data_IF_186656431661
#
_entry.id   IF_186656431661
#
_cell.length_a   1.000
_cell.length_b   1.000
_cell.length_c   1.000
_cell.angle_alpha   90.00
_cell.angle_beta   90.00
_cell.angle_gamma   90.00
#
_symmetry.space_group_name_H-M   'P 1'
#
loop_
_entity.id
_entity.type
_entity.pdbx_description
1 polymer ?
#
# COMPACT_ATOMS: atom_id res chain seq x y z
N UNK A 1 -4.67 -51.35 68.12
CA UNK A 1 -4.94 -50.02 67.84
C UNK A 1 -5.22 -49.98 66.57
N UNK A 2 -5.93 -50.06 66.21
CA UNK A 2 -6.79 -49.91 64.81
C UNK A 2 -6.05 -49.35 63.63
N UNK A 3 -6.29 -51.20 62.43
CA UNK A 3 -6.59 -51.56 61.27
C UNK A 3 -7.35 -50.35 60.72
N UNK A 4 -7.48 -49.60 59.66
CA UNK A 4 -8.49 -48.97 58.68
C UNK A 4 -8.44 -49.41 57.20
N UNK A 5 -8.62 -50.02 56.74
CA UNK A 5 -9.30 -50.49 55.82
C UNK A 5 -10.33 -49.23 55.02
N UNK A 6 -9.72 -48.85 53.49
CA UNK A 6 -10.64 -47.51 53.11
C UNK A 6 -11.31 -48.56 52.00
N UNK A 7 -12.55 -48.69 52.06
CA UNK A 7 -13.62 -49.01 51.06
C UNK A 7 -13.72 -48.01 50.15
N UNK A 8 -13.81 -48.11 48.99
CA UNK A 8 -14.90 -48.16 47.88
C UNK A 8 -15.71 -46.43 47.90
N UNK A 9 -15.71 -46.05 46.60
CA UNK A 9 -16.57 -45.69 46.41
C UNK A 9 -16.42 -45.40 44.39
N UNK A 10 -16.83 -46.22 43.98
CA UNK A 10 -17.38 -46.67 42.41
C UNK A 10 -18.87 -45.56 42.05
N UNK A 11 -18.15 -44.57 41.60
CA UNK A 11 -19.44 -43.60 40.98
C UNK A 11 -19.90 -43.87 40.01
N UNK A 12 -21.06 -44.52 40.51
CA UNK A 12 -22.15 -45.28 38.95
C UNK A 12 -23.21 -44.49 39.09
N UNK A 13 -22.98 -43.26 38.13
CA UNK A 13 -24.33 -42.24 37.95
C UNK A 13 -24.35 -42.94 36.23
N UNK A 14 -25.31 -43.18 35.75
CA UNK A 14 -27.04 -43.43 35.27
C UNK A 14 -26.61 -41.89 34.56
N UNK A 15 -26.96 -42.19 33.23
CA UNK A 15 -27.58 -41.47 32.09
C UNK A 15 -28.97 -40.76 32.79
N UNK A 16 -29.14 -39.76 32.17
CA UNK A 16 -29.55 -38.64 32.05
C UNK A 16 -29.71 -38.53 30.41
N UNK A 17 -30.60 -38.97 29.81
CA UNK A 17 -31.43 -38.37 28.41
C UNK A 17 -32.01 -37.28 29.01
N UNK A 18 -31.97 -36.25 28.87
CA UNK A 18 -32.67 -34.81 28.60
C UNK A 18 -31.71 -34.09 27.76
N UNK A 19 -31.96 -34.68 26.23
CA UNK A 19 -31.89 -33.64 25.33
C UNK A 19 -32.78 -32.56 25.54
N UNK A 20 -32.70 -31.15 25.98
CA UNK A 20 -33.44 -30.20 25.57
C UNK A 20 -33.42 -29.88 23.98
N UNK A 21 -34.37 -30.00 23.30
CA UNK A 21 -34.67 -29.36 21.94
C UNK A 21 -35.78 -28.62 21.95
N UNK A 22 -35.14 -27.24 22.46
CA UNK A 22 -35.74 -25.89 21.68
C UNK A 22 -35.98 -25.83 20.78
N UNK A 23 -36.87 -26.10 19.72
CA UNK A 23 -37.46 -26.08 17.78
C UNK A 23 -38.59 -24.74 18.36
N UNK A 24 -38.32 -23.66 18.22
CA UNK A 24 -38.71 -22.31 18.13
C UNK A 24 -40.15 -22.81 16.86
N UNK A 25 -41.30 -23.35 16.84
CA UNK A 25 -42.15 -22.85 16.04
C UNK A 25 -43.73 -23.02 17.23
N UNK A 26 -44.61 -22.22 16.67
CA UNK A 26 -45.78 -22.07 17.85
C UNK A 26 -46.77 -22.80 16.83
N UNK A 27 -46.29 -23.70 18.02
CA UNK A 27 -47.38 -24.96 17.59
C UNK A 27 -47.41 -26.40 18.77
N UNK A 28 -47.99 -26.16 20.38
CA UNK A 28 -47.23 -26.85 21.16
C UNK A 28 -48.27 -28.55 21.24
N UNK A 29 -47.55 -28.98 19.90
CA UNK A 29 -47.15 -30.78 20.19
C UNK A 29 -45.67 -31.38 20.53
N UNK A 30 -45.91 -32.17 21.78
CA UNK A 30 -45.43 -32.74 22.30
C UNK A 30 -45.12 -34.29 21.74
N UNK A 31 -44.62 -34.46 20.32
CA UNK A 31 -44.67 -35.87 20.64
C UNK A 31 -43.23 -36.13 20.67
N UNK A 32 -42.58 -37.92 20.49
CA UNK A 32 -41.33 -38.20 20.32
C UNK A 32 -40.58 -37.88 18.96
N UNK A 33 -39.73 -37.45 18.92
CA UNK A 33 -39.31 -36.72 17.75
C UNK A 33 -38.46 -38.80 17.51
N UNK A 34 -39.39 -38.76 16.37
CA UNK A 34 -39.63 -39.82 15.21
C UNK A 34 -38.00 -39.57 14.51
N UNK A 35 -36.62 -40.23 14.68
CA UNK A 35 -35.99 -39.92 13.55
C UNK A 35 -36.39 -39.75 12.08
N UNK A 36 -36.76 -38.46 11.56
CA UNK A 36 -36.87 -38.67 10.44
C UNK A 36 -35.74 -39.45 9.81
N UNK A 37 -36.29 -40.69 8.88
CA UNK A 37 -35.43 -41.36 8.30
C UNK A 37 -35.00 -40.32 7.22
N UNK A 38 -33.38 -40.01 7.56
CA UNK A 38 -32.41 -39.12 6.67
C UNK A 38 -32.62 -39.96 5.45
N UNK A 39 -33.34 -40.03 4.17
CA UNK A 39 -33.46 -40.98 3.05
C UNK A 39 -31.61 -40.46 2.74
N UNK A 40 -30.91 -42.12 3.05
CA UNK A 40 -29.84 -42.24 2.89
C UNK A 40 -29.96 -41.78 1.52
N UNK A 41 -28.71 -40.69 1.11
CA UNK A 41 -28.78 -40.00 -0.31
C UNK A 41 -27.95 -40.90 -1.02
N UNK A 42 -28.39 -41.27 -2.30
CA UNK A 42 -27.99 -42.72 -3.12
C UNK A 42 -26.43 -42.68 -3.59
N UNK A 43 -25.71 -41.38 -3.35
CA UNK A 43 -24.35 -41.55 -3.56
C UNK A 43 -23.37 -40.66 -2.67
N UNK A 44 -22.67 -40.99 -2.69
CA UNK A 44 -21.50 -39.98 -1.17
C UNK A 44 -21.86 -38.37 -2.09
N UNK A 45 -21.57 -37.44 -0.94
CA UNK A 45 -21.42 -35.89 -1.38
C UNK A 45 -20.84 -35.29 -2.55
N UNK A 46 -19.52 -35.65 -3.02
CA UNK A 46 -18.77 -35.57 -4.12
C UNK A 46 -19.49 -36.17 -5.51
N UNK A 47 -20.02 -37.29 -5.20
CA UNK A 47 -20.76 -38.18 -6.15
C UNK A 47 -22.30 -37.83 -7.04
N UNK A 48 -22.59 -38.15 -7.83
CA UNK A 48 -24.28 -38.20 -8.53
C UNK A 48 -24.24 -39.55 -9.42
N UNK A 49 -25.21 -40.21 -9.31
CA UNK A 49 -26.19 -41.01 -9.82
C UNK A 49 -25.42 -40.38 -11.54
N UNK A 50 -25.01 -42.04 -12.38
CA UNK A 50 -25.35 -41.47 -13.84
C UNK A 50 -26.88 -41.67 -14.46
N UNK A 51 -26.71 -42.43 -15.71
CA UNK A 51 -27.73 -43.06 -16.39
C UNK A 51 -28.25 -44.44 -15.96
N UNK A 52 -27.07 -45.10 -15.63
CA UNK A 52 -26.90 -46.18 -15.39
C UNK A 52 -27.06 -46.85 -14.02
N UNK A 53 -27.91 -45.72 -13.13
CA UNK A 53 -28.12 -46.12 -11.40
C UNK A 53 -26.62 -46.21 -10.89
N UNK A 54 -25.20 -46.23 -11.41
CA UNK A 54 -24.04 -45.86 -10.57
C UNK A 54 -23.51 -44.49 -10.15
N UNK A 55 -23.16 -44.57 -8.79
CA UNK A 55 -22.47 -43.48 -8.75
C UNK A 55 -20.70 -42.77 -9.46
N UNK A 56 -20.50 -42.04 -9.93
CA UNK A 56 -19.63 -41.00 -10.69
C UNK A 56 -19.35 -40.17 -9.79
N UNK A 57 -17.98 -39.77 -10.33
CA UNK A 57 -17.54 -38.72 -9.63
C UNK A 57 -18.33 -37.29 -10.24
N UNK A 58 -18.77 -36.28 -9.43
CA UNK A 58 -18.99 -34.95 -9.46
C UNK A 58 -17.94 -33.81 -9.24
N UNK A 59 -16.86 -33.23 -9.96
CA UNK A 59 -16.05 -32.28 -10.01
C UNK A 59 -16.53 -31.16 -9.02
N UNK A 60 -17.71 -30.95 -10.04
CA UNK A 60 -18.27 -29.51 -9.11
C UNK A 60 -18.75 -29.74 -8.06
N UNK A 61 -19.01 -30.85 -7.50
CA UNK A 61 -19.38 -30.81 -6.04
C UNK A 61 -18.04 -30.90 -5.33
N UNK A 62 -16.53 -30.44 -5.70
CA UNK A 62 -15.29 -30.94 -4.82
C UNK A 62 -15.53 -29.33 -4.33
N UNK A 63 -15.24 -29.28 -2.51
CA UNK A 63 -15.29 -27.91 -1.88
C UNK A 63 -14.19 -27.90 -1.62
N UNK A 64 -13.39 -26.68 -2.53
CA UNK A 64 -12.32 -25.74 -2.23
C UNK A 64 -12.27 -25.16 -0.67
N UNK A 65 -11.53 -25.35 0.20
CA UNK A 65 -11.67 -24.38 1.28
C UNK A 65 -10.79 -23.09 0.98
N UNK A 66 -11.74 -21.61 1.48
CA UNK A 66 -11.42 -20.57 1.78
C UNK A 66 -10.69 -20.12 2.71
N UNK A 67 -9.19 -19.73 2.27
CA UNK A 67 -7.99 -19.60 3.22
C UNK A 67 -8.40 -18.15 3.88
N UNK A 68 -8.29 -18.22 5.45
CA UNK A 68 -8.44 -16.59 6.11
C UNK A 68 -7.01 -16.20 6.52
N UNK A 69 -7.03 -15.00 6.53
CA UNK A 69 -5.72 -14.35 7.38
C UNK A 69 -4.50 -14.55 6.46
N UNK A 70 -4.44 -14.58 5.38
CA UNK A 70 -2.98 -14.93 4.61
C UNK A 70 -2.47 -16.24 4.71
N UNK A 71 -3.08 -17.31 5.49
CA UNK A 71 -2.40 -19.02 4.94
C UNK A 71 -2.89 -18.87 4.14
N UNK A 72 -2.32 -20.30 3.02
CA UNK A 72 -2.37 -20.67 1.60
C UNK A 72 -2.68 -22.18 1.96
N UNK A 73 -3.60 -22.38 0.48
CA UNK A 73 -4.01 -23.39 0.56
C UNK A 73 -2.91 -24.78 0.24
N UNK A 74 -3.11 -25.76 1.13
CA UNK A 74 -1.68 -26.92 0.80
C UNK A 74 -2.35 -28.25 0.41
N UNK A 75 -2.16 -28.48 -0.69
CA UNK A 75 -2.57 -29.60 -0.66
C UNK A 75 -1.99 -31.05 -0.04
N UNK A 76 -3.29 -31.64 0.75
CA UNK A 76 -2.83 -32.30 1.61
C UNK A 76 -3.10 -34.40 1.10
N UNK A 77 -3.76 -34.23 0.10
CA UNK A 77 -4.41 -35.92 -0.57
C UNK A 77 -4.76 -35.66 -1.92
N UNK A 78 -4.58 -36.12 -2.63
CA UNK A 78 -5.22 -36.08 -4.34
C UNK A 78 -6.24 -36.56 -3.81
N UNK A 79 -7.40 -36.65 -4.65
CA UNK A 79 -8.33 -37.23 -5.17
C UNK A 79 -7.93 -38.80 -5.62
N UNK A 80 -9.03 -39.68 -5.20
CA UNK A 80 -8.26 -40.77 -6.03
C UNK A 80 -9.53 -41.22 -7.33
N UNK A 81 -10.19 -40.12 -7.63
CA UNK A 81 -11.28 -39.83 -8.78
C UNK A 81 -12.60 -41.40 -8.28
N UNK A 82 -12.61 -41.97 -7.15
CA UNK A 82 -13.61 -42.85 -6.79
C UNK A 82 -14.44 -42.27 -6.25
N UNK A 83 -15.78 -42.75 -6.29
CA UNK A 83 -16.96 -42.18 -5.67
C UNK A 83 -16.49 -42.22 -3.70
N UNK A 84 -16.43 -41.12 -3.69
CA UNK A 84 -16.56 -41.00 -1.70
C UNK A 84 -15.39 -40.18 -1.35
N UNK A 85 -14.35 -40.41 -2.38
CA UNK A 85 -12.63 -40.09 -2.61
C UNK A 85 -12.15 -39.14 -3.87
N UNK A 86 -13.65 -38.78 -4.69
CA UNK A 86 -13.19 -38.00 -5.94
C UNK A 86 -12.09 -37.02 -5.88
N UNK A 87 -12.66 -36.01 -4.58
CA UNK A 87 -12.14 -34.10 -4.67
C UNK A 87 -10.52 -34.46 -3.72
N UNK A 88 -9.68 -33.79 -5.02
CA UNK A 88 -8.51 -32.99 -3.89
C UNK A 88 -8.71 -32.34 -2.43
N UNK A 89 -7.92 -32.97 -1.19
CA UNK A 89 -8.35 -32.56 0.38
C UNK A 89 -6.92 -31.26 0.50
N UNK A 90 -7.66 -30.51 0.31
CA UNK A 90 -6.36 -29.13 0.70
C UNK A 90 -6.65 -28.65 2.42
N UNK A 91 -5.37 -28.42 2.73
CA UNK A 91 -5.31 -27.29 3.72
C UNK A 91 -5.37 -26.35 4.29
N UNK A 92 -5.22 -25.47 5.04
CA UNK A 92 -4.92 -24.01 5.01
C UNK A 92 -4.01 -23.54 5.74
N UNK A 93 -2.72 -23.32 5.40
CA UNK A 93 -1.48 -23.65 6.37
C UNK A 93 -1.10 -21.77 6.28
N UNK A 94 -0.48 -21.79 7.49
CA UNK A 94 0.00 -20.30 7.69
C UNK A 94 1.34 -20.83 6.92
N UNK A 95 1.78 -19.88 6.31
CA UNK A 95 3.15 -19.83 5.82
C UNK A 95 4.26 -19.62 7.06
N UNK A 96 5.35 -20.67 7.53
CA UNK A 96 6.06 -20.39 8.84
C UNK A 96 7.45 -19.12 8.37
N UNK A 97 7.43 -18.39 9.16
CA UNK A 97 8.06 -17.03 8.93
C UNK A 97 9.58 -18.02 8.73
N UNK A 98 10.65 -17.02 7.71
CA UNK A 98 11.75 -17.54 7.09
C UNK A 98 12.51 -17.57 8.41
N UNK A 99 13.44 -18.23 9.03
CA UNK A 99 14.40 -18.29 9.68
C UNK A 99 15.50 -18.11 9.21
N UNK A 100 16.23 -16.71 10.19
CA UNK A 100 17.01 -15.77 9.46
C UNK A 100 18.11 -15.29 10.15
N UNK A 101 18.14 -16.68 11.12
CA UNK A 101 19.33 -16.97 12.18
C UNK A 101 20.75 -16.86 11.58
N UNK A 102 20.73 -17.91 10.37
CA UNK A 102 22.05 -17.96 9.64
C UNK A 102 22.01 -16.74 8.39
N UNK A 103 21.18 -16.10 8.29
CA UNK A 103 21.40 -15.14 7.00
C UNK A 103 22.23 -14.00 7.70
N UNK A 104 23.17 -14.01 6.45
CA UNK A 104 24.47 -12.81 6.21
C UNK A 104 24.14 -11.76 5.35
N UNK A 105 23.11 -11.31 5.28
CA UNK A 105 23.19 -9.35 5.32
C UNK A 105 24.66 -8.90 4.37
N UNK A 106 23.84 -8.78 3.02
CA UNK A 106 24.79 -7.76 2.56
C UNK A 106 25.22 -6.26 3.71
N UNK A 107 26.63 -5.65 3.53
CA UNK A 107 26.90 -4.44 4.00
C UNK A 107 26.07 -2.98 3.65
N UNK A 108 25.63 -2.30 4.28
CA UNK A 108 24.51 -1.32 4.20
C UNK A 108 25.45 -0.68 3.07
N UNK A 109 24.72 -0.17 2.08
CA UNK A 109 25.40 0.33 0.81
C UNK A 109 26.13 1.90 0.91
N UNK A 110 26.83 2.18 0.17
CA UNK A 110 27.73 3.21 -0.34
C UNK A 110 27.39 4.70 0.63
N UNK A 111 28.29 5.46 0.93
CA UNK A 111 27.82 6.70 1.98
C UNK A 111 26.95 7.46 1.03
N UNK A 112 26.32 8.27 0.73
CA UNK A 112 25.44 9.36 0.37
C UNK A 112 26.58 11.06 0.04
N UNK A 113 26.65 11.13 -1.01
CA UNK A 113 27.28 12.34 -1.35
C UNK A 113 26.79 13.71 -0.42
N UNK A 114 27.31 14.69 -0.04
CA UNK A 114 27.35 15.90 0.78
C UNK A 114 25.71 16.56 0.25
N UNK A 115 25.23 16.27 -1.22
CA UNK A 115 23.92 16.91 -1.60
C UNK A 115 22.78 16.41 -1.30
N UNK A 116 23.32 14.84 -0.87
CA UNK A 116 22.14 13.88 -0.91
C UNK A 116 21.69 13.22 0.34
N UNK A 117 20.93 12.53 0.92
CA UNK A 117 20.91 11.72 2.01
C UNK A 117 20.10 10.26 1.24
N UNK A 118 20.62 9.35 2.78
CA UNK A 118 19.90 7.85 2.89
C UNK A 118 18.29 7.67 2.85
N UNK A 119 17.86 7.12 1.57
CA UNK A 119 16.45 6.85 1.97
C UNK A 119 16.38 5.78 2.87
N UNK A 120 15.34 5.35 3.35
CA UNK A 120 15.04 4.07 4.63
C UNK A 120 15.65 2.93 3.66
N UNK A 121 15.94 2.43 4.30
CA UNK A 121 15.65 0.58 4.12
C UNK A 121 14.32 -0.04 3.72
N UNK A 122 14.28 -0.76 3.23
CA UNK A 122 12.78 -1.36 2.82
C UNK A 122 13.32 -3.11 2.94
N UNK A 123 12.69 -4.02 3.93
CA UNK A 123 12.62 -4.99 4.09
C UNK A 123 10.88 -5.80 3.58
N UNK A 124 10.94 -6.47 2.44
CA UNK A 124 10.16 -7.28 2.08
C UNK A 124 8.99 -8.58 3.14
N UNK A 125 8.19 -8.67 3.12
CA UNK A 125 7.35 -9.88 4.15
C UNK A 125 8.39 -11.09 3.60
N UNK A 126 8.95 -11.85 4.44
CA UNK A 126 9.36 -13.01 4.33
C UNK A 126 10.80 -12.91 3.62
N UNK A 127 11.61 -12.17 3.71
CA UNK A 127 13.29 -11.67 3.53
C UNK A 127 13.72 -11.35 5.16
N UNK A 128 14.75 -11.78 4.81
CA UNK A 128 15.68 -11.46 5.82
C UNK A 128 16.79 -10.57 6.18
N UNK A 129 16.90 -9.78 4.70
CA UNK A 129 17.87 -8.81 5.05
C UNK A 129 16.84 -7.32 4.43
N UNK A 130 16.85 -5.94 4.84
CA UNK A 130 16.81 -5.04 4.31
C UNK A 130 17.82 -4.45 2.99
N UNK A 131 16.90 -4.03 2.32
CA UNK A 131 17.29 -3.72 0.84
C UNK A 131 17.53 -1.73 0.88
N UNK A 132 19.19 -1.26 0.88
CA UNK A 132 19.20 -0.26 0.62
C UNK A 132 18.22 0.50 -0.49
N UNK A 133 17.68 2.04 -0.68
CA UNK A 133 16.84 2.23 -1.45
C UNK A 133 17.86 3.47 -1.89
N UNK A 134 18.62 3.87 -1.76
CA UNK A 134 19.85 4.46 -2.22
C UNK A 134 19.38 5.48 -1.50
N UNK A 135 20.38 7.34 -2.48
CA UNK A 135 20.21 8.43 -2.13
C UNK A 135 19.10 9.42 -2.36
N UNK A 136 18.52 10.30 -2.05
CA UNK A 136 17.77 11.20 -2.80
C UNK A 136 18.46 13.02 -2.45
N UNK A 137 18.31 13.85 -3.58
CA UNK A 137 18.97 14.83 -3.05
C UNK A 137 17.82 15.73 -1.98
N UNK A 138 19.00 16.64 -1.14
CA UNK A 138 18.21 17.05 0.05
C UNK A 138 17.28 18.18 -0.23
N UNK A 139 16.34 18.27 0.52
CA UNK A 139 15.19 18.99 0.54
C UNK A 139 15.25 20.46 0.34
N UNK A 140 16.43 21.12 0.70
CA UNK A 140 16.85 22.51 0.79
C UNK A 140 16.93 23.49 -0.11
N UNK A 141 17.08 24.66 -0.87
CA UNK A 141 17.27 25.22 -1.75
C UNK A 141 18.88 25.42 -1.68
N UNK A 142 19.52 25.12 -2.98
CA UNK A 142 20.72 24.78 -3.35
C UNK A 142 21.92 26.07 -2.71
N UNK A 143 22.75 25.52 -2.52
CA UNK A 143 23.81 26.43 -1.81
C UNK A 143 23.89 28.27 -2.94
N UNK A 144 23.67 28.94 -2.69
CA UNK A 144 24.08 30.52 -3.84
C UNK A 144 25.57 30.33 -3.26
N UNK A 145 26.05 30.81 -4.85
CA UNK A 145 28.06 30.59 -4.72
C UNK A 145 28.02 32.09 -3.54
N UNK A 146 29.37 31.83 -2.73
CA UNK A 146 29.54 32.86 -2.59
C UNK A 146 30.85 33.47 -3.07
N UNK A 147 31.13 34.42 -4.19
CA UNK A 147 31.80 34.87 -4.07
C UNK A 147 32.78 36.10 -3.93
N UNK A 148 33.24 36.76 -3.94
CA UNK A 148 34.31 37.48 -3.79
C UNK A 148 33.97 38.94 -4.37
N UNK A 149 33.67 40.15 -3.39
CA UNK A 149 33.66 41.58 -4.41
C UNK A 149 33.98 41.85 -5.34
N UNK A 150 33.90 42.02 -6.54
CA UNK A 150 34.32 42.22 -8.12
C UNK A 150 34.55 40.96 -8.87
N UNK A 151 33.86 39.91 -8.14
CA UNK A 151 33.42 38.88 -8.77
C UNK A 151 31.70 38.50 -8.90
N UNK A 152 31.38 37.44 -10.76
CA UNK A 152 30.02 37.22 -10.28
C UNK A 152 30.27 35.32 -10.50
N UNK A 153 29.09 34.84 -10.12
CA UNK A 153 29.25 33.16 -9.80
C UNK A 153 28.29 33.37 -11.39
N UNK A 154 29.01 32.90 -12.06
CA UNK A 154 28.54 31.79 -13.29
C UNK A 154 28.55 30.16 -13.45
N UNK A 155 27.47 29.90 -13.43
CA UNK A 155 27.20 28.11 -13.90
C UNK A 155 28.32 27.30 -14.48
N UNK A 156 28.95 26.72 -14.20
CA UNK A 156 29.44 25.32 -14.53
C UNK A 156 29.00 24.21 -15.24
N UNK A 157 28.28 23.97 -14.17
CA UNK A 157 27.43 22.77 -14.19
C UNK A 157 26.22 23.25 -13.66
N UNK A 158 24.68 23.07 -14.58
CA UNK A 158 23.42 23.11 -13.92
C UNK A 158 23.22 21.86 -12.95
N UNK A 159 22.65 21.83 -12.03
CA UNK A 159 22.06 21.03 -10.70
C UNK A 159 21.08 19.92 -11.52
N UNK A 160 21.17 19.00 -11.13
CA UNK A 160 20.43 18.10 -11.63
C UNK A 160 18.90 17.26 -10.83
N UNK A 161 18.66 16.52 -10.46
CA UNK A 161 17.95 16.13 -9.45
C UNK A 161 18.00 14.75 -9.19
N UNK A 162 19.57 14.15 -9.49
CA UNK A 162 20.25 12.94 -9.15
C UNK A 162 21.69 13.31 -8.50
N UNK A 163 21.64 12.08 -7.42
CA UNK A 163 22.59 12.56 -5.59
C UNK A 163 23.56 12.92 -6.33
N UNK A 164 24.74 13.42 -5.77
CA UNK A 164 25.61 14.02 -6.07
C UNK A 164 26.18 15.14 -7.78
N UNK A 165 24.78 15.57 -7.76
CA UNK A 165 24.71 16.25 -8.67
C UNK A 165 23.64 16.99 -8.60
N UNK A 166 22.73 17.43 -7.23
CA UNK A 166 21.54 17.89 -7.25
C UNK A 166 21.60 19.50 -7.09
N UNK A 167 22.72 20.15 -6.80
CA UNK A 167 23.13 21.14 -6.88
C UNK A 167 23.61 21.99 -8.39
N UNK A 168 23.63 22.79 -8.54
CA UNK A 168 24.34 23.71 -9.40
C UNK A 168 25.94 24.14 -9.10
N UNK A 169 27.02 23.15 -9.71
CA UNK A 169 28.36 23.96 -9.40
C UNK A 169 28.79 25.76 -9.71
N UNK A 170 29.12 26.57 -9.32
CA UNK A 170 29.71 27.73 -9.56
C UNK A 170 30.91 27.78 -9.54
N UNK A 171 32.00 28.63 -10.76
CA UNK A 171 32.89 29.04 -10.12
C UNK A 171 32.04 30.99 -10.75
N UNK A 172 33.57 31.63 -9.92
CA UNK A 172 33.46 33.19 -9.54
C UNK A 172 34.43 33.37 -10.72
N UNK A 173 33.63 34.55 -11.64
CA UNK A 173 34.40 35.36 -13.18
C UNK A 173 34.62 36.59 -12.09
N UNK A 174 36.07 37.38 -12.51
CA UNK A 174 35.97 38.33 -12.05
C UNK A 174 35.05 39.67 -13.45
N UNK A 175 34.67 40.52 -12.55
CA UNK A 175 33.75 41.54 -13.33
C UNK A 175 34.95 42.49 -13.93
N UNK A 176 35.43 41.99 -14.86
CA UNK A 176 36.78 42.70 -16.05
C UNK A 176 35.34 43.45 -16.17
N UNK A 177 35.76 45.14 -15.57
CA UNK A 177 35.14 46.77 -16.06
C UNK A 177 36.04 47.19 -17.56
N UNK A 178 35.80 46.26 -18.64
CA UNK A 178 36.05 47.15 -19.99
C UNK A 178 35.34 48.26 -20.04
N UNK A 179 35.89 49.35 -20.56
CA UNK A 179 36.32 50.41 -20.98
C UNK A 179 34.75 50.87 -21.77
N UNK A 180 35.11 49.68 -23.16
CA UNK A 180 34.55 49.81 -23.97
C UNK A 180 33.12 49.55 -24.18
N UNK A 181 32.61 48.33 -23.40
CA UNK A 181 31.39 47.58 -23.27
C UNK A 181 30.24 48.10 -22.30
N UNK A 182 29.95 49.60 -22.05
CA UNK A 182 28.84 49.83 -21.35
C UNK A 182 27.53 49.04 -21.22
N UNK A 183 27.19 48.09 -21.94
CA UNK A 183 26.13 47.13 -22.06
C UNK A 183 25.51 46.06 -21.10
N UNK A 184 26.53 45.94 -20.68
CA UNK A 184 27.02 44.70 -18.89
C UNK A 184 26.82 45.63 -18.03
N UNK A 185 27.44 46.95 -17.82
CA UNK A 185 27.19 47.78 -16.84
C UNK A 185 25.80 47.87 -16.24
N UNK A 186 25.19 48.46 -17.51
CA UNK A 186 23.40 48.38 -17.25
C UNK A 186 22.37 47.46 -16.69
N UNK A 187 23.03 46.57 -16.57
CA UNK A 187 22.17 44.78 -16.39
C UNK A 187 22.56 44.70 -15.07
N UNK A 188 23.88 45.10 -14.07
CA UNK A 188 24.27 44.71 -12.62
C UNK A 188 23.68 45.53 -12.24
N UNK A 189 23.34 47.11 -12.47
CA UNK A 189 23.35 48.52 -11.85
C UNK A 189 21.40 48.32 -11.87
N UNK A 190 21.14 48.00 -12.90
CA UNK A 190 18.87 47.91 -12.59
C UNK A 190 18.52 47.08 -11.65
N UNK A 191 18.71 46.51 -10.98
CA UNK A 191 18.48 45.61 -9.74
C UNK A 191 18.44 46.51 -8.51
N UNK A 192 19.35 47.57 -8.51
CA UNK A 192 19.42 48.59 -7.19
C UNK A 192 19.53 50.05 -7.56
N UNK A 193 17.64 50.41 -7.31
CA UNK A 193 17.39 51.85 -7.55
C UNK A 193 16.03 51.67 -8.74
N UNK A 194 15.11 51.86 -7.99
CA UNK A 194 14.51 53.47 -7.80
C UNK A 194 13.46 53.81 -6.55
N UNK A 195 13.49 53.96 -5.46
CA UNK A 195 12.78 54.28 -4.68
C UNK A 195 13.42 56.06 -4.27
N UNK A 196 13.08 56.54 -5.42
CA UNK A 196 12.99 58.30 -4.72
C UNK A 196 11.84 58.45 -4.42
N UNK A 197 11.59 58.77 -2.86
CA UNK A 197 10.85 59.69 -2.00
C UNK A 197 10.73 61.01 -2.94
N UNK A 198 9.99 61.52 -3.66
CA UNK A 198 9.97 62.85 -3.63
C UNK A 198 8.36 63.21 -2.89
N UNK A 199 8.50 63.85 -1.57
CA UNK A 199 7.83 64.42 -1.31
C UNK A 199 7.34 65.78 -1.55
N UNK A 200 6.34 66.07 -2.38
CA UNK A 200 5.63 67.33 -2.14
C UNK A 200 4.29 67.33 -2.03
N UNK A 201 3.52 68.14 -1.54
CA UNK A 201 2.32 68.16 -1.26
C UNK A 201 1.10 68.33 -2.33
N UNK A 202 -0.27 67.84 -2.70
CA UNK A 202 -1.28 68.58 -2.77
C UNK A 202 -2.53 68.10 -3.56
N UNK A 203 -3.58 67.63 -2.88
CA UNK A 203 -4.59 67.09 -3.51
C UNK A 203 -5.31 67.67 -4.74
N UNK A 204 -5.34 66.74 -5.78
CA UNK A 204 -6.98 67.19 -6.52
C UNK A 204 -7.19 65.85 -7.42
N UNK A 205 -8.55 65.34 -6.92
CA UNK A 205 -9.34 64.24 -8.04
C UNK A 205 -9.69 64.56 -9.54
N UNK A 206 -8.85 63.42 -10.53
CA UNK A 206 -9.59 63.18 -11.67
C UNK A 206 -9.37 62.09 -11.87
N UNK A 207 -10.62 61.47 -12.41
CA UNK A 207 -11.08 59.67 -12.92
C UNK A 207 -9.75 59.75 -14.32
N UNK A 208 -9.82 58.89 -14.85
CA UNK A 208 -9.99 57.61 -15.82
C UNK A 208 -8.71 56.54 -15.87
N UNK A 209 -9.18 55.08 -15.95
CA UNK A 209 -9.23 54.35 -17.16
C UNK A 209 -7.65 53.89 -16.87
N UNK A 210 -7.36 53.01 -16.17
CA UNK A 210 -6.08 52.05 -16.05
C UNK A 210 -6.90 50.57 -17.56
N UNK A 211 -6.37 50.63 -18.51
CA UNK A 211 -6.67 49.49 -19.08
C UNK A 211 -5.77 48.34 -19.22
N UNK A 212 -6.44 46.96 -18.62
CA UNK A 212 -5.62 46.10 -18.20
C UNK A 212 -4.97 45.28 -19.59
N UNK A 213 -4.00 45.15 -19.51
CA UNK A 213 -3.37 44.03 -20.67
C UNK A 213 -3.33 42.75 -19.82
N UNK A 214 -4.14 42.18 -20.27
CA UNK A 214 -3.89 40.15 -19.81
C UNK A 214 -2.60 39.76 -20.38
N UNK A 215 -2.25 39.19 -19.03
CA UNK A 215 -1.50 37.67 -19.23
C UNK A 215 -1.99 36.52 -20.04
N UNK A 216 -1.44 36.18 -21.14
CA UNK A 216 -1.97 35.11 -21.91
C UNK A 216 -1.12 33.80 -21.27
N UNK A 217 -2.11 33.08 -20.68
CA UNK A 217 -2.03 31.25 -20.25
C UNK A 217 -2.02 30.77 -21.46
N UNK A 218 -1.24 29.39 -21.60
CA UNK A 218 -1.33 28.59 -22.46
C UNK A 218 -1.72 27.39 -21.76
N UNK A 219 -2.86 26.68 -22.64
CA UNK A 219 -2.39 25.10 -22.40
C UNK A 219 -3.27 24.93 -20.60
N UNK A 220 -4.63 24.51 -20.04
CA UNK A 220 -5.38 23.83 -19.19
C UNK A 220 -5.87 22.50 -20.06
N UNK A 221 -5.68 21.55 -20.47
CA UNK A 221 -6.59 20.21 -21.11
C UNK A 221 -7.85 20.79 -20.11
N UNK A 222 -8.78 20.64 -20.76
CA UNK A 222 -9.90 20.39 -20.53
C UNK A 222 -10.71 19.00 -20.39
N UNK A 223 -10.51 18.22 -19.72
CA UNK A 223 -11.12 16.82 -19.48
C UNK A 223 -13.01 16.96 -19.48
N UNK A 224 -13.42 17.00 -20.19
CA UNK A 224 -14.98 16.78 -19.76
C UNK A 224 -15.43 15.09 -19.46
N UNK A 225 -15.77 15.38 -18.38
CA UNK A 225 -16.68 14.01 -17.87
C UNK A 225 -18.02 14.39 -18.06
N UNK A 226 -18.50 13.20 -19.02
CA UNK A 226 -20.07 12.76 -19.14
C UNK A 226 -21.07 12.23 -17.76
N UNK A 227 -21.29 12.98 -17.39
CA UNK A 227 -22.89 12.20 -16.64
C UNK A 227 -23.68 11.68 -17.35
N UNK A 228 -23.69 10.28 -17.25
CA UNK A 228 -24.62 8.94 -17.78
C UNK A 228 -25.51 9.61 -17.10
N UNK A 229 -26.76 9.39 -18.09
CA UNK A 229 -28.07 8.94 -16.75
C UNK A 229 -28.20 8.38 -15.61
N UNK A 230 -28.96 8.78 -14.69
CA UNK A 230 -29.83 8.22 -13.86
C UNK A 230 -30.94 8.25 -14.08
N UNK A 231 -31.91 7.40 -14.52
CA UNK A 231 -33.34 6.77 -14.57
C UNK A 231 -33.59 6.61 -13.54
N UNK A 232 -34.71 7.15 -12.58
CA UNK A 232 -35.34 6.18 -11.62
C UNK A 232 -36.61 5.44 -12.38
N UNK A 233 -37.20 4.62 -12.30
CA UNK A 233 -38.46 4.23 -12.34
C UNK A 233 -39.31 2.70 -11.06
N UNK A 234 -39.58 3.17 -10.19
CA UNK A 234 -41.09 2.35 -9.14
C UNK A 234 -40.48 1.18 -9.17
#
# INVERSE_FOLDING_TARGET
>A
MFTSTWMYWVLLSTTDPSINCTSNHHSGVSGPCEPSELDEAPCPPDSVLNDEEECVCATGRCLEPVCRYGSKRVLQRTGSGVPGDCCDVFECVLPREKDCEDVVCPEEGRECPLDSYRLPSHRAPGDCCSVPQGCQCLPAPCPVANCSPGSYARVVRPGSEKPGTCCPLFECVPIVSDPDNWALANWALGRLGTRLVDSDDSSSNVDAMAANPTPRTPWSFLVVFSPAELRPST
#
